data_IF_314869481888
#
_entry.id   IF_314869481888
#
_cell.length_a   1.000
_cell.length_b   1.000
_cell.length_c   1.000
_cell.angle_alpha   90.00
_cell.angle_beta   90.00
_cell.angle_gamma   90.00
#
_symmetry.space_group_name_H-M   'P 1'
#
loop_
_entity.id
_entity.type
_entity.pdbx_description
1 polymer ?
#
# COMPACT_ATOMS: atom_id res chain seq x y z
N UNK A 1 28.40 -8.18 5.13
CA UNK A 1 28.15 -9.47 4.41
C UNK A 1 26.62 -8.98 3.48
N UNK A 2 26.60 -8.89 2.03
CA UNK A 2 25.56 -8.48 1.57
C UNK A 2 24.42 -9.07 1.65
N UNK A 3 23.38 -9.02 2.45
CA UNK A 3 22.12 -9.87 2.76
C UNK A 3 21.23 -10.30 1.02
N UNK A 4 21.05 -11.71 1.07
CA UNK A 4 20.43 -12.60 0.53
C UNK A 4 19.04 -12.30 0.36
N UNK A 5 18.56 -11.62 -0.58
CA UNK A 5 16.80 -10.96 -0.47
C UNK A 5 15.96 -11.92 -1.25
N UNK A 6 16.96 -12.99 -2.03
CA UNK A 6 16.32 -14.31 -2.29
C UNK A 6 15.76 -15.18 -1.12
N UNK A 7 16.80 -15.02 -0.34
CA UNK A 7 16.73 -16.44 1.21
C UNK A 7 15.36 -15.83 1.93
N UNK A 8 15.88 -14.22 1.96
CA UNK A 8 14.99 -13.78 2.64
C UNK A 8 13.72 -13.73 2.28
N UNK A 9 13.38 -13.31 1.03
CA UNK A 9 11.95 -13.45 0.41
C UNK A 9 11.22 -15.02 0.33
N UNK A 10 12.14 -15.90 0.16
CA UNK A 10 11.82 -17.76 0.18
C UNK A 10 11.07 -17.58 1.57
N UNK A 11 11.91 -17.50 2.47
CA UNK A 11 11.46 -17.26 3.96
C UNK A 11 10.25 -17.25 4.56
N UNK A 12 10.03 -15.62 3.69
CA UNK A 12 9.02 -15.17 4.10
C UNK A 12 7.28 -15.24 3.73
N UNK A 13 7.53 -16.42 2.23
CA UNK A 13 6.81 -16.94 1.68
C UNK A 13 6.39 -18.17 2.62
N UNK A 14 7.32 -18.94 3.26
CA UNK A 14 7.52 -20.19 3.52
C UNK A 14 7.01 -20.29 5.13
N UNK A 15 6.90 -18.97 5.75
CA UNK A 15 6.44 -18.98 7.10
C UNK A 15 5.44 -19.21 8.21
N UNK A 16 4.48 -20.59 7.21
CA UNK A 16 3.94 -21.12 8.01
C UNK A 16 3.58 -22.79 7.70
N UNK A 17 4.35 -23.10 6.78
CA UNK A 17 4.36 -24.69 6.49
C UNK A 17 5.09 -25.21 8.26
N UNK A 18 5.09 -24.52 9.23
CA UNK A 18 5.74 -24.92 10.72
C UNK A 18 4.17 -25.65 11.53
N UNK A 19 3.09 -25.99 11.05
CA UNK A 19 2.10 -26.49 11.55
C UNK A 19 1.85 -27.82 11.29
N UNK A 20 2.40 -28.47 10.50
CA UNK A 20 1.94 -30.40 10.28
C UNK A 20 3.15 -31.02 10.60
N UNK A 21 3.68 -30.49 12.30
CA UNK A 21 4.66 -31.84 13.08
C UNK A 21 3.42 -31.87 14.34
N UNK A 22 2.97 -32.98 13.55
CA UNK A 22 1.87 -34.18 14.83
C UNK A 22 2.52 -33.93 16.46
N UNK A 23 1.83 -33.75 17.16
CA UNK A 23 1.91 -34.19 18.80
C UNK A 23 1.81 -32.75 19.95
N UNK A 24 0.34 -33.00 20.69
CA UNK A 24 -0.19 -32.75 21.99
C UNK A 24 -0.56 -31.76 22.32
N UNK A 25 -1.40 -31.42 22.78
CA UNK A 25 -2.14 -30.26 23.54
C UNK A 25 -1.78 -30.02 25.09
N UNK A 26 -1.09 -28.73 24.94
CA UNK A 26 -1.30 -27.67 26.12
C UNK A 26 -1.74 -26.17 25.09
N UNK A 27 -2.68 -25.34 25.80
CA UNK A 27 -3.10 -24.05 25.47
C UNK A 27 -1.62 -23.08 26.15
N UNK A 28 -1.35 -22.54 24.90
CA UNK A 28 -0.69 -21.21 24.85
C UNK A 28 -1.39 -20.35 23.93
N UNK A 29 -1.88 -19.33 24.38
CA UNK A 29 -2.89 -18.25 23.68
C UNK A 29 -2.60 -18.26 22.75
N UNK A 30 -3.36 -18.20 21.37
CA UNK A 30 -3.22 -18.35 20.24
C UNK A 30 -2.77 -16.27 20.25
N UNK A 31 -1.86 -16.37 19.78
CA UNK A 31 -1.06 -15.18 19.34
C UNK A 31 -1.22 -15.77 17.85
N UNK A 32 -2.11 -15.37 17.05
CA UNK A 32 -2.60 -15.54 15.85
C UNK A 32 -1.47 -15.16 15.09
N UNK A 33 -0.66 -16.13 13.94
CA UNK A 33 0.21 -15.57 13.35
C UNK A 33 -0.29 -15.29 11.17
N UNK A 34 -1.15 -14.41 12.11
CA UNK A 34 -1.83 -13.37 10.86
C UNK A 34 -0.90 -13.63 9.73
N UNK A 35 -1.38 -14.07 8.54
CA UNK A 35 -0.63 -14.19 6.81
C UNK A 35 0.46 -13.19 6.38
N UNK A 36 -0.05 -12.31 7.54
CA UNK A 36 0.50 -10.96 6.93
C UNK A 36 2.12 -10.80 7.49
N UNK A 37 2.02 -11.37 9.01
CA UNK A 37 2.90 -11.18 9.62
C UNK A 37 4.58 -11.42 9.12
N UNK A 38 4.57 -12.76 8.35
CA UNK A 38 5.87 -12.83 7.73
C UNK A 38 6.10 -11.52 6.63
N UNK A 39 4.99 -10.99 5.71
CA UNK A 39 5.62 -10.21 4.72
C UNK A 39 5.83 -8.75 5.32
N UNK A 40 5.47 -8.62 6.35
CA UNK A 40 5.55 -7.18 7.42
C UNK A 40 6.67 -7.15 7.79
N UNK A 41 7.65 -8.47 7.90
CA UNK A 41 8.57 -8.81 9.00
C UNK A 41 9.59 -8.27 7.79
N UNK A 42 9.60 -9.12 6.61
CA UNK A 42 10.69 -9.29 5.02
C UNK A 42 10.70 -7.35 4.96
N UNK A 43 9.31 -6.54 4.98
CA UNK A 43 9.63 -4.94 4.51
C UNK A 43 10.45 -4.42 5.65
N UNK A 44 9.94 -4.48 6.97
CA UNK A 44 10.66 -4.06 7.92
C UNK A 44 12.07 -4.44 7.65
N UNK A 45 12.65 -5.61 7.55
CA UNK A 45 14.19 -6.13 7.41
C UNK A 45 14.90 -5.13 6.49
N UNK A 46 13.95 -5.30 5.70
CA UNK A 46 14.56 -4.38 3.75
C UNK A 46 14.74 -3.15 4.49
N UNK A 47 13.80 -1.85 4.60
CA UNK A 47 13.74 -1.06 5.08
C UNK A 47 14.85 -0.45 5.92
N UNK A 48 14.97 -1.47 7.10
CA UNK A 48 16.40 -0.99 8.06
C UNK A 48 17.44 -1.13 7.38
N UNK A 49 17.48 -2.21 6.85
CA UNK A 49 19.35 -3.10 6.39
C UNK A 49 19.19 -1.87 4.84
N UNK A 50 18.75 -1.59 3.78
CA UNK A 50 18.74 -1.14 2.84
C UNK A 50 18.86 0.86 3.09
N UNK A 51 17.67 1.25 4.17
CA UNK A 51 17.79 2.15 4.83
C UNK A 51 18.93 2.85 5.57
N UNK A 52 19.32 1.91 6.76
CA UNK A 52 20.36 1.96 7.60
C UNK A 52 19.75 2.73 8.63
N UNK A 53 21.15 3.52 9.68
CA UNK A 53 20.85 4.27 10.57
C UNK A 53 19.80 5.43 10.30
N UNK A 54 20.27 6.02 8.85
CA UNK A 54 19.13 6.94 8.75
C UNK A 54 17.85 7.01 8.74
N UNK A 55 17.69 6.05 8.11
CA UNK A 55 15.97 5.78 8.07
C UNK A 55 15.22 5.51 9.33
N UNK A 56 15.73 4.37 10.03
CA UNK A 56 15.56 4.68 11.41
C UNK A 56 14.97 6.34 12.38
N UNK A 57 15.89 6.83 11.87
CA UNK A 57 16.51 8.30 12.82
C UNK A 57 14.96 9.04 11.62
N UNK A 58 14.85 8.94 10.30
CA UNK A 58 14.02 9.48 9.67
C UNK A 58 12.14 9.35 10.71
N UNK A 59 12.26 7.98 10.27
CA UNK A 59 10.87 6.75 11.04
C UNK A 59 10.33 7.65 12.17
N UNK A 60 11.45 8.11 13.12
CA UNK A 60 11.58 8.46 14.42
C UNK A 60 10.82 9.59 14.60
N UNK A 61 11.80 10.46 13.81
CA UNK A 61 11.14 12.19 13.43
C UNK A 61 10.03 12.19 12.79
N UNK A 62 9.34 11.30 11.82
CA UNK A 62 7.99 11.19 11.52
C UNK A 62 7.39 11.14 12.57
N UNK A 63 7.42 9.59 13.60
CA UNK A 63 6.58 9.69 14.51
C UNK A 63 6.33 10.41 15.69
N UNK A 64 7.39 11.52 16.01
CA UNK A 64 7.11 12.77 16.61
C UNK A 64 6.56 14.00 16.29
N UNK A 65 6.55 14.03 14.86
CA UNK A 65 6.04 14.85 14.40
C UNK A 65 4.67 14.50 14.14
N UNK A 66 4.11 13.69 13.82
CA UNK A 66 2.20 13.22 13.50
C UNK A 66 2.01 12.93 14.52
N UNK A 67 2.22 13.47 16.05
CA UNK A 67 2.19 13.59 17.63
C UNK A 67 2.08 14.94 17.68
N UNK A 68 2.47 15.66 16.52
CA UNK A 68 2.83 17.43 17.00
C UNK A 68 2.71 18.17 15.43
N UNK A 69 1.57 18.25 15.90
CA UNK A 69 0.39 18.93 14.09
C UNK A 69 1.14 20.19 13.29
N UNK A 70 2.40 19.33 12.86
CA UNK A 70 3.60 20.51 11.88
C UNK A 70 3.52 19.90 10.61
N UNK A 71 3.13 20.76 9.61
CA UNK A 71 3.70 20.14 8.57
C UNK A 71 4.87 19.19 8.41
N UNK A 72 5.31 18.30 7.84
CA UNK A 72 6.62 17.32 7.97
C UNK A 72 7.37 17.88 6.16
N UNK A 73 8.43 18.89 6.28
CA UNK A 73 9.00 19.00 5.25
C UNK A 73 10.52 18.28 5.63
N UNK A 74 10.49 17.72 4.25
CA UNK A 74 11.88 16.77 3.86
C UNK A 74 13.06 17.86 3.41
N UNK A 75 13.89 17.90 4.17
CA UNK A 75 15.39 18.50 4.03
C UNK A 75 15.78 17.67 3.08
N UNK A 76 16.89 18.75 1.94
CA UNK A 76 17.36 18.32 0.81
C UNK A 76 18.48 17.71 0.89
N UNK A 77 18.96 17.28 2.40
CA UNK A 77 19.73 16.31 2.39
C UNK A 77 18.96 14.42 2.59
N UNK A 78 18.18 15.00 3.48
CA UNK A 78 17.34 13.95 3.46
C UNK A 78 16.20 13.62 2.28
N UNK A 79 16.20 14.16 1.28
CA UNK A 79 15.42 13.90 0.29
C UNK A 79 16.57 13.30 -0.97
N UNK A 80 17.80 13.51 -1.33
CA UNK A 80 18.91 12.63 -1.72
C UNK A 80 19.15 11.27 -1.14
N UNK A 81 19.29 11.14 0.39
CA UNK A 81 19.10 9.18 0.83
C UNK A 81 17.67 9.26 0.38
N UNK A 82 16.89 9.59 0.53
CA UNK A 82 15.57 9.10 0.08
C UNK A 82 15.12 8.99 -1.30
N UNK A 83 16.17 9.21 -2.15
CA UNK A 83 16.38 9.20 -3.58
C UNK A 83 17.23 7.66 -3.45
N UNK A 84 18.21 7.88 -2.96
CA UNK A 84 18.75 6.35 -3.06
C UNK A 84 18.80 5.24 -2.46
N UNK A 85 17.78 5.62 -1.65
CA UNK A 85 17.29 4.32 -0.87
C UNK A 85 15.82 3.93 -1.90
N UNK A 86 15.27 4.51 -2.29
CA UNK A 86 13.97 4.09 -3.27
C UNK A 86 14.90 3.52 -4.69
N UNK A 87 15.94 4.09 -4.74
CA UNK A 87 16.84 3.28 -6.12
C UNK A 87 17.22 1.81 -5.96
N UNK A 88 17.82 1.49 -4.23
CA UNK A 88 18.27 0.23 -3.85
C UNK A 88 16.87 -0.25 -3.50
N UNK A 89 15.99 0.16 -2.95
CA UNK A 89 14.56 -0.59 -3.07
C UNK A 89 14.20 -1.10 -3.97
N UNK A 90 14.21 -0.33 -4.90
CA UNK A 90 13.33 -0.87 -6.51
C UNK A 90 14.67 -1.83 -7.10
N UNK A 91 15.82 -1.50 -6.73
CA UNK A 91 16.90 -2.77 -7.52
C UNK A 91 16.22 -4.05 -6.94
N UNK A 92 16.15 -4.28 -5.67
CA UNK A 92 16.32 -5.74 -5.03
C UNK A 92 14.36 -5.87 -5.48
N UNK A 93 13.27 -5.11 -5.42
CA UNK A 93 12.23 -5.54 -6.10
C UNK A 93 12.44 -5.87 -7.26
N UNK A 94 13.52 -5.56 -8.12
CA UNK A 94 13.35 -5.94 -9.49
C UNK A 94 14.00 -7.19 -9.93
N UNK A 95 14.57 -7.88 -8.92
CA UNK A 95 15.51 -9.16 -9.03
C UNK A 95 14.89 -10.44 -8.21
N UNK A 96 13.37 -9.66 -7.45
CA UNK A 96 12.09 -10.31 -6.61
C UNK A 96 11.11 -10.80 -7.37
N UNK A 97 10.55 -9.73 -8.31
CA UNK A 97 8.96 -9.43 -8.84
C UNK A 97 9.30 -10.63 -9.95
N UNK A 98 8.34 -11.37 -9.61
CA UNK A 98 7.83 -12.58 -10.44
C UNK A 98 6.55 -12.37 -11.45
N UNK A 99 7.04 -12.47 -12.80
CA UNK A 99 5.95 -12.67 -14.05
C UNK A 99 4.41 -12.98 -12.92
N UNK A 100 3.47 -12.25 -13.40
CA UNK A 100 2.45 -12.50 -13.49
C UNK A 100 1.69 -13.84 -14.01
N UNK A 101 1.74 -14.49 -14.64
CA UNK A 101 1.33 -15.75 -15.14
C UNK A 101 2.40 -17.07 -14.31
N UNK A 102 3.55 -16.64 -14.14
CA UNK A 102 3.90 -17.88 -12.98
C UNK A 102 3.09 -17.56 -11.37
N UNK A 103 2.68 -16.53 -11.21
CA UNK A 103 1.97 -16.76 -9.82
C UNK A 103 0.66 -17.57 -9.80
N UNK A 104 -0.21 -17.18 -10.59
CA UNK A 104 -1.07 -18.11 -10.94
C UNK A 104 -1.66 -19.59 -11.18
N UNK A 105 -0.12 -20.30 -11.88
CA UNK A 105 0.25 -21.92 -11.88
C UNK A 105 1.04 -21.97 -10.74
N UNK A 106 1.28 -21.74 -10.02
CA UNK A 106 2.56 -22.32 -8.75
C UNK A 106 1.73 -21.87 -7.86
N UNK A 107 1.09 -22.60 -6.78
CA UNK A 107 0.73 -22.62 -5.22
C UNK A 107 -0.37 -23.57 -4.65
N UNK A 108 -0.11 -24.92 -4.07
CA UNK A 108 -0.91 -25.75 -4.17
C UNK A 108 -1.65 -25.68 -2.63
N UNK A 109 -1.74 -24.49 -2.00
CA UNK A 109 -2.30 -23.89 -0.50
C UNK A 109 -2.31 -22.14 -0.98
N UNK A 110 -4.26 -22.18 -0.04
CA UNK A 110 -4.29 -20.68 -0.30
C UNK A 110 -3.55 -19.65 0.51
N UNK A 111 -3.25 -19.94 1.51
CA UNK A 111 -2.77 -19.30 2.50
C UNK A 111 -0.99 -19.13 2.36
N UNK A 112 -0.47 -20.28 1.68
CA UNK A 112 1.21 -19.91 1.12
C UNK A 112 0.58 -18.47 -0.07
N UNK A 113 -0.52 -18.65 -1.13
CA UNK A 113 -0.81 -18.16 -2.51
C UNK A 113 -0.87 -16.61 -1.92
N UNK A 114 -1.57 -16.63 -0.49
CA UNK A 114 -1.78 -14.78 -0.34
C UNK A 114 -0.37 -14.52 -0.13
N UNK A 115 0.74 -15.00 0.56
CA UNK A 115 1.62 -14.59 1.08
C UNK A 115 2.57 -14.57 0.26
N UNK A 116 2.59 -14.92 -0.94
CA UNK A 116 3.45 -15.04 -2.32
C UNK A 116 2.83 -14.04 -3.00
N UNK A 117 1.46 -13.05 -3.27
CA UNK A 117 0.82 -12.18 -3.67
C UNK A 117 1.31 -10.87 -2.67
N UNK A 118 1.15 -10.84 -1.65
CA UNK A 118 1.36 -9.68 -0.56
C UNK A 118 2.83 -9.41 -1.22
N UNK A 119 3.85 -10.46 -0.98
CA UNK A 119 5.02 -10.09 -1.27
C UNK A 119 5.57 -9.56 -2.19
N UNK A 120 4.48 -9.86 -3.55
CA UNK A 120 5.05 -9.22 -4.75
C UNK A 120 4.53 -8.47 -5.36
N UNK A 121 3.46 -7.95 -4.58
CA UNK A 121 2.91 -6.53 -4.43
C UNK A 121 3.91 -5.16 -3.94
N UNK A 122 3.93 -5.77 -2.71
CA UNK A 122 5.39 -5.07 -2.07
C UNK A 122 6.25 -5.00 -3.06
N UNK A 123 6.89 -5.49 -3.67
CA UNK A 123 8.08 -5.75 -4.81
C UNK A 123 8.05 -4.91 -5.27
N UNK A 124 6.76 -4.85 -6.54
CA UNK A 124 5.95 -3.80 -7.32
C UNK A 124 6.12 -2.50 -7.07
N UNK A 125 5.52 -2.39 -5.62
CA UNK A 125 5.59 -0.92 -5.20
C UNK A 125 6.82 -0.50 -5.08
N UNK A 126 7.55 -1.23 -4.78
CA UNK A 126 9.10 -0.91 -4.62
C UNK A 126 9.76 -0.58 -5.84
N UNK A 127 9.47 -0.90 -6.93
CA UNK A 127 10.19 -0.44 -8.42
C UNK A 127 9.37 0.24 -8.81
N UNK A 128 7.99 0.65 -8.46
CA UNK A 128 7.37 2.23 -8.31
C UNK A 128 7.78 3.59 -8.17
N UNK A 129 8.64 3.06 -6.64
CA UNK A 129 9.40 4.06 -6.47
C UNK A 129 10.52 5.18 -7.02
N UNK A 130 11.17 4.54 -8.39
CA UNK A 130 11.68 5.30 -8.81
C UNK A 130 11.13 5.01 -10.70
N UNK A 131 10.28 5.50 -10.87
CA UNK A 131 9.49 5.38 -12.25
C UNK A 131 9.42 7.23 -12.67
N UNK A 132 9.85 7.24 -13.63
CA UNK A 132 9.51 8.56 -13.88
C UNK A 132 9.02 8.55 -14.97
N UNK A 133 8.84 7.83 -15.96
CA UNK A 133 8.19 7.39 -17.53
C UNK A 133 6.71 7.13 -17.00
N UNK A 134 5.74 8.58 -17.40
CA UNK A 134 4.46 8.54 -16.84
C UNK A 134 3.34 7.21 -17.57
N UNK A 135 4.04 6.22 -18.54
CA UNK A 135 3.14 5.26 -19.06
C UNK A 135 3.51 4.11 -18.37
N UNK A 136 4.40 3.81 -18.47
CA UNK A 136 5.30 2.80 -16.63
C UNK A 136 4.55 2.87 -15.90
N UNK A 137 4.81 4.13 -15.47
CA UNK A 137 4.22 4.38 -14.05
C UNK A 137 2.73 3.86 -13.75
N UNK A 138 2.08 4.21 -15.13
CA UNK A 138 0.49 4.55 -15.39
C UNK A 138 0.20 2.68 -15.17
N UNK A 139 0.90 1.65 -16.07
CA UNK A 139 0.80 0.09 -16.17
C UNK A 139 0.69 0.05 -14.75
N UNK A 140 2.04 -0.08 -14.09
CA UNK A 140 2.64 -0.36 -13.05
C UNK A 140 1.26 -0.15 -11.61
N UNK A 141 0.71 1.19 -12.08
CA UNK A 141 -0.28 1.56 -11.03
C UNK A 141 -1.16 0.39 -10.76
N UNK A 142 -1.76 0.05 -12.50
CA UNK A 142 -2.86 -0.92 -12.49
C UNK A 142 -2.63 -1.95 -12.25
N UNK A 143 -1.65 -2.36 -12.54
CA UNK A 143 -0.97 -3.81 -11.96
C UNK A 143 -0.65 -3.57 -10.40
N UNK A 144 -0.91 -3.38 -9.65
CA UNK A 144 -0.37 -2.81 -8.56
C UNK A 144 -1.87 -3.21 -7.56
N UNK A 145 -2.81 -2.26 -8.47
CA UNK A 145 -4.43 -2.16 -8.19
C UNK A 145 -5.21 -3.60 -8.31
N UNK A 146 -4.65 -3.73 -9.27
CA UNK A 146 -5.48 -5.26 -10.03
C UNK A 146 -4.82 -6.62 -8.77
N UNK A 147 -3.32 -6.58 -8.31
CA UNK A 147 -3.09 -7.72 -7.18
C UNK A 147 -3.36 -7.57 -5.55
N UNK A 148 -3.79 -5.83 -5.72
CA UNK A 148 -4.48 -6.04 -4.44
C UNK A 148 -5.65 -5.78 -4.45
N UNK A 149 -6.73 -5.86 -5.51
CA UNK A 149 -8.44 -6.12 -5.48
C UNK A 149 -7.63 -8.19 -4.91
N UNK A 150 -7.05 -8.31 -5.46
CA UNK A 150 -6.77 -9.70 -5.68
C UNK A 150 -6.54 -9.84 -3.65
N UNK A 151 -5.55 -9.62 -3.65
CA UNK A 151 -5.09 -9.55 -1.72
C UNK A 151 -6.40 -9.36 -0.90
N UNK A 152 -7.16 -8.35 -1.06
CA UNK A 152 -8.22 -8.09 -0.46
C UNK A 152 -9.43 -9.20 -0.56
N UNK A 153 -9.81 -9.51 -1.68
CA UNK A 153 -10.51 -11.11 -1.60
C UNK A 153 -10.03 -12.13 -0.90
N UNK A 154 -8.31 -12.68 -1.24
CA UNK A 154 -8.19 -13.82 -0.54
C UNK A 154 -8.20 -13.57 1.00
N UNK A 155 -7.79 -12.34 1.44
CA UNK A 155 -7.98 -11.86 2.83
C UNK A 155 -9.06 -11.76 3.50
N UNK A 156 -9.80 -11.63 2.93
CA UNK A 156 -11.38 -11.06 3.33
C UNK A 156 -12.35 -12.90 3.43
N UNK A 157 -11.30 -13.73 2.41
CA UNK A 157 -12.11 -15.03 2.27
C UNK A 157 -11.43 -15.97 3.46
N UNK A 158 -10.23 -15.56 3.59
CA UNK A 158 -9.64 -16.53 4.58
C UNK A 158 -9.89 -16.07 5.81
N UNK A 159 -10.96 -14.93 6.55
CA UNK A 159 -10.79 -14.53 7.96
C UNK A 159 -12.05 -13.59 7.49
N UNK A 160 -13.16 -14.39 7.10
CA UNK A 160 -14.53 -13.89 7.43
C UNK A 160 -14.65 -13.04 8.71
N UNK A 161 -15.28 -12.04 8.41
CA UNK A 161 -15.76 -11.34 10.14
C UNK A 161 -17.02 -12.75 10.61
N UNK A 162 -16.56 -12.45 11.75
CA UNK A 162 -17.45 -13.37 12.49
C UNK A 162 -18.79 -12.73 12.65
N UNK A 163 -20.03 -13.32 12.27
CA UNK A 163 -21.62 -13.59 12.63
C UNK A 163 -21.94 -13.21 14.21
N UNK A 164 -20.86 -13.83 15.40
CA UNK A 164 -21.42 -14.71 16.49
C UNK A 164 -20.74 -13.58 17.49
N UNK A 165 -20.69 -12.04 17.06
CA UNK A 165 -19.39 -11.36 18.47
C UNK A 165 -20.37 -9.83 17.49
N UNK A 166 -21.56 -9.20 18.52
CA UNK A 166 -22.07 -8.14 17.90
C UNK A 166 -21.36 -6.92 18.44
N UNK A 167 -19.59 -6.95 19.15
CA UNK A 167 -18.65 -5.93 19.38
C UNK A 167 -17.24 -6.25 18.59
N UNK A 168 -17.43 -7.48 17.76
CA UNK A 168 -16.05 -7.75 16.98
C UNK A 168 -15.80 -6.54 16.09
N UNK A 169 -14.95 -5.97 16.56
CA UNK A 169 -14.33 -4.64 15.37
C UNK A 169 -14.52 -4.78 13.88
N UNK A 170 -15.82 -4.35 13.12
CA UNK A 170 -16.11 -4.35 12.19
C UNK A 170 -14.96 -4.23 10.92
N UNK A 171 -14.22 -3.69 11.18
CA UNK A 171 -13.15 -3.91 10.11
C UNK A 171 -12.33 -4.54 9.12
N UNK A 172 -12.64 -4.67 8.07
CA UNK A 172 -12.01 -5.89 7.34
C UNK A 172 -10.31 -6.00 7.65
N UNK A 173 -10.36 -6.81 7.33
CA UNK A 173 -8.69 -7.47 7.56
C UNK A 173 -8.13 -6.94 6.27
N UNK A 174 -8.72 -7.12 4.99
CA UNK A 174 -7.55 -6.08 4.00
C UNK A 174 -7.40 -4.61 4.35
N UNK A 175 -8.67 -3.78 5.11
CA UNK A 175 -8.38 -2.62 5.54
C UNK A 175 -7.24 -2.35 6.66
N UNK A 176 -7.24 -3.49 7.54
CA UNK A 176 -6.17 -3.32 8.29
C UNK A 176 -4.66 -3.53 8.09
N UNK A 177 -4.85 -4.45 7.07
CA UNK A 177 -3.42 -4.35 6.52
C UNK A 177 -3.00 -3.80 5.65
N UNK A 178 -4.11 -2.72 4.76
CA UNK A 178 -3.31 -1.75 3.76
C UNK A 178 -3.88 -0.23 4.60
N UNK A 179 -4.19 0.42 5.69
CA UNK A 179 -4.14 1.25 6.72
C UNK A 179 -3.53 1.17 7.83
N UNK A 180 -3.51 0.09 8.32
CA UNK A 180 -2.61 0.02 9.60
C UNK A 180 -1.03 -0.36 9.40
N UNK A 181 -1.13 -1.27 8.57
CA UNK A 181 0.36 -1.94 8.51
C UNK A 181 1.23 -1.45 7.20
N UNK A 182 0.36 -1.58 5.66
CA UNK A 182 1.18 -1.41 4.67
C UNK A 182 1.91 0.62 5.01
N UNK A 183 0.31 0.90 4.66
CA UNK A 183 0.55 2.40 4.79
C UNK A 183 1.61 3.41 5.75
N UNK A 184 2.07 3.26 7.01
CA UNK A 184 2.70 3.43 7.91
C UNK A 184 4.27 3.22 7.60
N UNK A 185 4.90 1.90 6.76
CA UNK A 185 5.72 1.51 6.10
C UNK A 185 5.90 2.56 5.25
N UNK A 186 5.18 2.66 4.16
CA UNK A 186 5.33 3.07 2.51
C UNK A 186 4.91 4.35 2.52
N UNK A 187 4.18 4.80 3.00
CA UNK A 187 3.98 6.63 2.98
C UNK A 187 5.06 7.06 2.78
N UNK A 188 6.09 7.41 3.48
CA UNK A 188 7.41 8.15 3.31
C UNK A 188 8.15 7.91 2.05
N UNK A 189 8.16 6.98 1.54
CA UNK A 189 8.84 6.33 0.27
C UNK A 189 8.18 6.44 -1.03
N UNK A 190 6.56 6.42 -0.64
CA UNK A 190 5.53 6.14 -1.93
C UNK A 190 4.00 6.96 -1.71
N UNK A 191 4.41 8.65 -0.57
CA UNK A 191 3.20 8.95 -0.38
C UNK A 191 1.98 9.04 -1.90
N UNK A 192 2.35 9.37 -3.03
CA UNK A 192 1.50 9.46 -4.02
C UNK A 192 0.42 8.50 -4.27
N UNK A 193 1.13 7.10 -3.87
CA UNK A 193 0.87 5.68 -4.46
C UNK A 193 -0.06 5.05 -3.26
N UNK A 194 0.35 5.58 -2.04
CA UNK A 194 -0.13 5.37 -0.65
C UNK A 194 -1.79 5.97 -1.01
N UNK A 195 -2.04 7.13 -0.79
CA UNK A 195 -2.52 8.43 -0.96
C UNK A 195 -3.81 7.80 -2.12
N UNK A 196 -3.28 7.26 -3.15
CA UNK A 196 -4.23 6.38 -4.19
C UNK A 196 -4.75 5.22 -3.60
N UNK A 197 -4.15 4.15 -3.09
CA UNK A 197 -4.41 3.28 -2.74
C UNK A 197 -5.36 3.51 -1.50
N UNK A 198 -5.17 4.51 -0.65
CA UNK A 198 -6.24 4.45 0.54
C UNK A 198 -7.46 5.06 -0.25
N UNK A 199 -7.22 6.04 -1.05
CA UNK A 199 -8.66 6.64 -1.50
C UNK A 199 -9.15 5.52 -2.90
N UNK A 200 -8.75 4.60 -3.50
CA UNK A 200 -9.35 3.78 -4.57
C UNK A 200 -10.34 2.72 -3.61
N UNK A 201 -9.91 2.60 -2.22
CA UNK A 201 -10.71 1.48 -1.41
C UNK A 201 -11.56 2.38 -0.18
N UNK A 202 -11.41 3.41 -0.51
CA UNK A 202 -12.32 4.22 0.25
C UNK A 202 -12.25 4.25 1.81
N UNK A 203 -10.62 4.35 2.08
CA UNK A 203 -10.45 4.04 3.56
C UNK A 203 -10.25 5.47 3.88
N UNK A 204 -10.89 6.60 4.71
CA UNK A 204 -10.68 7.63 4.89
C UNK A 204 -9.61 8.21 4.85
N UNK A 205 -8.93 8.86 4.71
CA UNK A 205 -7.27 9.78 4.26
C UNK A 205 -8.13 11.12 5.37
N UNK A 206 -7.70 11.75 6.50
CA UNK A 206 -8.62 12.95 7.07
C UNK A 206 -8.17 13.52 6.13
N UNK A 207 -8.90 14.14 5.51
CA UNK A 207 -8.71 15.26 4.27
C UNK A 207 -8.98 16.46 5.28
N UNK A 208 -7.63 17.36 5.67
CA UNK A 208 -7.44 18.61 6.04
C UNK A 208 -8.30 19.39 5.11
N UNK A 209 -9.16 19.50 4.89
CA UNK A 209 -10.19 20.46 4.21
C UNK A 209 -9.48 22.03 4.37
N UNK A 210 -8.43 21.96 3.57
CA UNK A 210 -7.80 23.65 3.43
C UNK A 210 -9.00 24.37 2.59
N UNK A 211 -10.06 24.28 2.90
CA UNK A 211 -11.10 25.40 2.22
C UNK A 211 -10.28 25.96 1.50
N UNK A 212 -10.17 26.26 0.43
CA UNK A 212 -10.21 27.24 -0.97
C UNK A 212 -11.23 28.52 -0.30
N UNK A 213 -10.92 29.88 0.22
CA UNK A 213 -11.15 30.74 0.27
C UNK A 213 -10.42 31.97 -0.31
N UNK A 214 -10.83 32.43 -1.46
CA UNK A 214 -10.35 33.93 -1.86
C UNK A 214 -10.88 34.06 -3.07
N UNK A 215 -11.88 33.67 -3.97
CA UNK A 215 -12.08 35.08 -4.92
C UNK A 215 -13.63 35.19 -5.22
N UNK A 216 -14.47 36.26 -4.11
CA UNK A 216 -15.39 37.09 -4.98
C UNK A 216 -16.08 36.66 -5.23
N UNK A 217 -17.50 36.48 -4.52
CA UNK A 217 -18.85 37.89 -4.82
C UNK A 217 -18.90 38.68 -5.70
N UNK A 218 -19.94 38.02 -6.70
CA UNK A 218 -20.65 39.25 -6.76
C UNK A 218 -21.72 38.43 -8.14
N UNK A 219 -22.88 39.03 -8.14
CA UNK A 219 -24.20 39.00 -9.09
C UNK A 219 -25.17 37.87 -9.30
N UNK A 220 -25.55 37.80 -8.45
CA UNK A 220 -27.82 38.36 -8.89
C UNK A 220 -28.02 37.45 -10.33
N UNK A 221 -29.04 36.85 -9.36
CA UNK A 221 -30.42 35.87 -10.34
C UNK A 221 -30.57 37.38 -10.94
N UNK A 222 -31.14 37.10 -12.17
CA UNK A 222 -32.41 37.54 -12.57
C UNK A 222 -33.36 36.50 -13.30
N UNK A 223 -34.40 36.34 -12.46
CA UNK A 223 -35.35 35.39 -13.56
C UNK A 223 -36.28 35.96 -14.80
N UNK A 224 -36.12 34.91 -15.81
CA UNK A 224 -36.79 34.62 -16.85
C UNK A 224 -37.31 36.01 -17.62
N UNK A 225 -36.83 35.63 -18.83
CA UNK A 225 -38.44 35.79 -20.33
C UNK A 225 -37.85 35.21 -21.65
N UNK A 226 -38.41 34.41 -21.95
CA UNK A 226 -38.40 34.67 -23.79
C UNK A 226 -37.57 34.13 -25.00
N UNK A 227 -37.62 33.22 -25.77
CA UNK A 227 -37.09 33.44 -26.81
C UNK A 227 -36.87 32.43 -27.36
N UNK A 228 -37.31 31.36 -27.94
CA UNK A 228 -37.22 30.29 -28.84
C UNK A 228 -37.22 31.13 -30.18
N UNK A 229 -36.44 31.21 -31.61
CA UNK A 229 -37.03 30.55 -32.76
C UNK A 229 -35.47 31.32 -33.74
N UNK A 230 -35.15 30.32 -34.63
CA UNK A 230 -34.07 30.23 -35.92
C UNK A 230 -33.15 31.35 -35.85
N UNK A 231 -32.02 31.02 -37.04
CA UNK A 231 -32.63 30.18 -38.19
C UNK A 231 -30.95 29.88 -38.48
N UNK A 232 -30.89 28.59 -39.18
CA UNK A 232 -29.79 28.09 -40.37
C UNK A 232 -29.34 29.60 -40.61
N UNK A 233 -27.81 29.30 -41.22
CA UNK A 233 -27.45 29.42 -42.60
C UNK A 233 -26.01 28.47 -42.54
N UNK A 234 -25.24 27.41 -42.98
CA UNK A 234 -25.34 26.77 -44.13
C UNK A 234 -24.78 27.62 -45.59
N UNK A 235 -22.93 28.03 -45.20
CA UNK A 235 -22.50 28.24 -46.23
C UNK A 235 -21.28 26.64 -46.69
N UNK A 236 -21.86 25.07 -46.78
CA UNK A 236 -21.15 24.39 -47.68
C UNK A 236 -23.00 23.47 -48.09
#
# INVERSE_FOLDING_TARGET
>A
MATDWRAEYVKAAALGDAGDATGDVTAVQQTEKTPVGGVLAFLDLLLTQEGGEWWTKLQRKARRTAAKSDGQTVDAKDQKQLTALKTRLAAVGTTLVLQLPHLNASLSKETARVRVLQLQLVCRMLCYAVLIKKKERKLLKKEIQGLMDRVALLLDAANPPSLADEDADERSPFQEFLKQQLAPRLELLLPELMQYLLKAYEMEVEENKAEENAKDSNLLLPTVSAGVISLVELCM
#
